data_IF_572255620414
#
_entry.id   IF_572255620414
#
_cell.length_a   1.000
_cell.length_b   1.000
_cell.length_c   1.000
_cell.angle_alpha   90.00
_cell.angle_beta   90.00
_cell.angle_gamma   90.00
#
_symmetry.space_group_name_H-M   'P 1'
#
loop_
_entity.id
_entity.type
_entity.pdbx_description
1 polymer ?
#
# COMPACT_ATOMS: atom_id res chain seq x y z
N UNK A 1 16.87 24.95 8.06
CA UNK A 1 16.82 24.46 6.98
C UNK A 1 15.09 23.77 7.41
N UNK A 2 14.13 24.53 6.85
CA UNK A 2 12.60 24.23 7.17
C UNK A 2 12.50 22.79 6.52
N UNK A 3 11.74 21.65 7.35
CA UNK A 3 11.28 20.45 6.82
C UNK A 3 10.09 21.11 6.09
N UNK A 4 10.44 20.62 4.90
CA UNK A 4 9.07 20.59 4.39
C UNK A 4 8.04 19.20 4.39
N UNK A 5 6.66 19.01 4.27
CA UNK A 5 5.88 18.63 4.34
C UNK A 5 6.06 16.93 3.93
N UNK A 6 7.34 16.41 3.83
CA UNK A 6 7.58 15.06 2.82
C UNK A 6 7.18 14.56 3.49
N UNK A 7 6.11 13.61 3.09
CA UNK A 7 5.58 12.51 3.07
C UNK A 7 6.28 10.98 3.98
N UNK A 8 6.25 10.69 4.65
CA UNK A 8 7.30 10.19 5.71
C UNK A 8 7.08 8.47 5.38
N UNK A 9 7.35 8.25 3.50
CA UNK A 9 7.29 7.10 3.12
C UNK A 9 8.61 6.83 2.52
N UNK A 10 9.85 5.61 3.20
CA UNK A 10 11.19 5.41 2.90
C UNK A 10 10.59 4.07 1.91
N UNK A 11 11.88 3.33 1.60
CA UNK A 11 12.23 2.63 0.95
C UNK A 11 11.66 1.21 2.41
N UNK A 12 10.83 0.20 1.59
CA UNK A 12 11.12 -1.04 2.58
C UNK A 12 12.23 -1.85 2.84
N UNK A 13 12.46 -2.39 3.96
CA UNK A 13 13.34 -2.54 4.80
C UNK A 13 14.76 -2.31 3.86
N UNK A 14 15.61 -1.01 3.70
CA UNK A 14 16.20 0.11 3.28
C UNK A 14 16.36 -0.92 1.71
N UNK A 15 15.31 -0.91 1.05
CA UNK A 15 15.35 -1.38 -0.08
C UNK A 15 15.76 -2.68 -0.78
N UNK A 16 16.05 -3.49 0.35
CA UNK A 16 16.38 -4.77 -0.05
C UNK A 16 15.51 -5.88 -0.47
N UNK A 17 14.32 -5.43 -0.86
CA UNK A 17 13.10 -6.68 -1.22
C UNK A 17 13.21 -6.18 -2.73
N UNK A 18 13.98 -4.81 -3.70
CA UNK A 18 14.00 -4.56 -4.63
C UNK A 18 14.62 -5.60 -5.62
N UNK A 19 14.08 -5.69 -6.93
CA UNK A 19 14.20 -7.01 -7.70
C UNK A 19 14.24 -8.58 -6.83
N UNK A 20 13.53 -8.66 -5.75
CA UNK A 20 12.68 -9.71 -5.72
C UNK A 20 11.90 -10.14 -6.21
N UNK A 21 11.27 -11.36 -6.07
CA UNK A 21 10.01 -11.86 -6.79
C UNK A 21 8.68 -11.48 -5.61
N UNK A 22 7.94 -10.73 -5.83
CA UNK A 22 7.11 -10.17 -4.42
C UNK A 22 5.60 -11.45 -4.58
N UNK A 23 5.12 -11.02 -4.15
CA UNK A 23 3.55 -11.79 -3.18
C UNK A 23 2.96 -11.95 -5.14
N UNK A 24 2.89 -11.27 -5.91
CA UNK A 24 1.63 -11.60 -7.02
C UNK A 24 2.71 -12.12 -8.08
N UNK A 25 4.31 -12.61 -7.74
CA UNK A 25 4.52 -12.93 -8.67
C UNK A 25 5.10 -12.31 -9.75
N UNK A 26 5.48 -11.14 -9.45
CA UNK A 26 6.23 -10.39 -10.42
C UNK A 26 7.73 -9.61 -9.40
N UNK A 27 8.54 -8.95 -10.47
CA UNK A 27 9.62 -8.85 -9.76
C UNK A 27 9.21 -7.11 -9.16
N UNK A 28 9.67 -7.14 -7.65
CA UNK A 28 9.29 -5.91 -7.37
C UNK A 28 10.04 -4.61 -7.51
N UNK A 29 9.40 -3.25 -8.20
CA UNK A 29 10.58 -2.41 -8.87
C UNK A 29 10.66 -1.11 -7.71
N UNK A 30 9.26 -1.28 -7.42
CA UNK A 30 9.16 -0.12 -6.16
C UNK A 30 8.52 -1.24 -4.46
N UNK A 31 8.63 -0.15 -4.05
CA UNK A 31 8.43 -1.12 -2.69
C UNK A 31 8.62 -0.09 -1.16
N UNK A 32 7.26 0.74 -0.48
CA UNK A 32 7.43 1.82 0.15
C UNK A 32 7.24 1.67 0.96
N UNK A 33 7.25 2.07 2.64
CA UNK A 33 6.39 1.60 3.70
C UNK A 33 6.46 3.34 4.55
N UNK A 34 5.50 3.38 5.50
CA UNK A 34 5.57 4.25 6.46
C UNK A 34 5.43 3.85 7.99
N UNK A 35 6.66 3.79 9.08
CA UNK A 35 6.97 4.00 10.11
C UNK A 35 6.46 2.27 10.40
N UNK A 36 6.59 1.17 9.81
CA UNK A 36 5.77 -0.27 9.97
C UNK A 36 4.52 -0.24 9.71
N UNK A 37 3.55 0.67 9.77
CA UNK A 37 2.21 0.58 9.68
C UNK A 37 1.60 0.61 8.39
N UNK A 38 1.97 0.88 7.23
CA UNK A 38 1.50 1.51 5.74
C UNK A 38 2.91 0.47 4.96
N UNK A 39 2.48 -0.30 3.71
CA UNK A 39 3.15 -0.67 3.10
C UNK A 39 2.93 -0.63 1.48
N UNK A 40 3.33 -0.38 0.27
CA UNK A 40 2.78 -0.42 -0.70
C UNK A 40 4.26 -0.66 -1.85
N UNK A 41 3.99 -1.90 -2.37
CA UNK A 41 4.54 -2.52 -3.72
C UNK A 41 3.90 -3.12 -4.74
N UNK A 42 4.83 -2.19 -5.54
CA UNK A 42 4.71 -2.23 -7.05
C UNK A 42 5.64 -3.46 -7.90
N UNK A 43 4.90 -4.19 -7.88
CA UNK A 43 5.13 -5.97 -8.71
C UNK A 43 5.01 -5.77 -10.39
N UNK A 44 6.03 -6.01 -10.80
CA UNK A 44 6.26 -5.98 -12.56
C UNK A 44 6.73 -7.50 -13.39
N UNK A 45 6.44 -7.44 -14.63
CA UNK A 45 6.73 -9.07 -15.35
C UNK A 45 6.18 -8.56 -16.70
N UNK A 46 7.45 -7.62 -17.77
CA UNK A 46 7.48 -7.15 -18.52
C UNK A 46 7.23 -8.41 -20.11
N UNK A 47 7.58 -9.76 -19.14
CA UNK A 47 7.11 -10.94 -20.29
C UNK A 47 5.80 -11.15 -20.62
N UNK A 48 5.22 -10.58 -19.48
CA UNK A 48 3.41 -10.97 -19.66
C UNK A 48 2.70 -9.67 -19.63
N UNK A 49 2.91 -8.40 -20.01
CA UNK A 49 2.40 -7.31 -19.27
C UNK A 49 1.50 -7.23 -18.31
N UNK A 50 2.40 -7.74 -16.86
CA UNK A 50 1.60 -7.77 -15.54
C UNK A 50 2.16 -6.32 -15.03
N UNK A 51 1.33 -6.00 -13.77
CA UNK A 51 1.32 -4.70 -13.29
C UNK A 51 0.44 -4.98 -11.88
N UNK A 52 1.29 -5.13 -10.48
CA UNK A 52 0.87 -5.45 -9.52
C UNK A 52 0.85 -4.25 -8.51
N UNK A 53 -0.20 -3.77 -7.90
CA UNK A 53 0.04 -3.27 -6.90
C UNK A 53 -0.53 -4.07 -5.48
N UNK A 54 0.29 -3.80 -4.37
CA UNK A 54 -0.12 -4.63 -3.05
C UNK A 54 0.31 -3.39 -1.89
N UNK A 55 -0.97 -3.51 -1.23
CA UNK A 55 -0.87 -2.58 -0.41
C UNK A 55 -1.40 -3.06 0.88
N UNK A 56 -0.82 -2.87 2.50
CA UNK A 56 -1.68 -3.55 3.73
C UNK A 56 -1.26 -1.89 4.99
N UNK A 57 -2.54 -2.56 5.89
CA UNK A 57 -2.71 -1.47 6.36
C UNK A 57 -2.15 -2.55 7.78
N UNK A 58 -1.25 -2.58 8.78
CA UNK A 58 -1.13 -3.75 9.61
C UNK A 58 -2.02 -3.72 10.27
N UNK A 59 -2.15 -5.23 10.61
CA UNK A 59 -3.61 -5.54 11.38
C UNK A 59 -5.11 -5.75 11.37
N UNK A 60 -5.31 -4.97 9.68
CA UNK A 60 -6.55 -4.38 9.36
C UNK A 60 -6.29 -4.92 7.81
N UNK A 61 -5.66 -4.32 6.87
CA UNK A 61 -5.86 -4.61 5.45
C UNK A 61 -4.51 -5.12 4.92
N UNK A 62 -4.85 -5.86 3.94
CA UNK A 62 -3.89 -6.24 2.79
C UNK A 62 -4.59 -6.34 1.46
N UNK A 63 -4.65 -5.72 0.48
CA UNK A 63 -5.28 -5.46 -1.25
C UNK A 63 -4.89 -5.18 -2.01
N UNK A 64 -4.56 -5.90 -3.32
CA UNK A 64 -4.50 -5.90 -4.64
C UNK A 64 -4.82 -5.46 -5.50
N UNK A 65 -4.17 -4.37 -6.18
CA UNK A 65 -4.44 -4.14 -7.64
C UNK A 65 -3.78 -4.85 -9.34
N UNK A 66 -4.33 -4.72 -9.80
CA UNK A 66 -4.05 -5.52 -11.65
C UNK A 66 -4.20 -4.51 -12.17
N UNK A 67 -3.44 -3.98 -13.28
CA UNK A 67 -3.11 -2.86 -14.45
C UNK A 67 -2.29 -3.80 -15.58
N UNK A 68 -3.43 -3.36 -16.88
CA UNK A 68 -2.73 -3.35 -17.89
C UNK A 68 -1.42 -2.42 -18.46
N UNK A 69 -0.66 -1.58 -17.68
CA UNK A 69 0.30 -1.14 -18.16
C UNK A 69 0.93 -0.42 -16.59
N UNK A 70 2.09 0.25 -16.87
CA UNK A 70 3.05 0.87 -15.73
C UNK A 70 2.50 2.01 -15.62
N UNK A 71 1.88 3.06 -16.38
CA UNK A 71 1.18 4.51 -16.55
C UNK A 71 0.59 4.68 -15.03
N UNK A 72 -0.35 3.52 -15.82
CA UNK A 72 -1.84 3.22 -14.69
C UNK A 72 -1.39 2.83 -13.31
N UNK A 73 -0.42 1.66 -13.04
CA UNK A 73 -0.03 1.17 -11.83
C UNK A 73 0.99 2.57 -11.25
N UNK A 74 1.48 2.82 -11.82
CA UNK A 74 2.63 4.37 -10.74
C UNK A 74 1.89 5.21 -10.60
N UNK A 75 0.75 5.81 -11.37
CA UNK A 75 -0.24 7.14 -11.03
C UNK A 75 -1.13 6.66 -9.73
N UNK A 76 -1.83 5.71 -9.89
CA UNK A 76 -2.46 4.66 -8.76
C UNK A 76 -1.60 4.31 -7.72
N UNK A 77 -0.28 3.84 -7.64
CA UNK A 77 0.63 3.91 -6.30
C UNK A 77 0.89 5.34 -5.81
N UNK A 78 1.26 6.74 -6.55
CA UNK A 78 1.11 7.85 -5.76
C UNK A 78 -0.55 7.75 -5.65
N UNK A 79 -1.58 8.07 -6.06
CA UNK A 79 -2.84 8.12 -5.68
C UNK A 79 -2.92 7.36 -4.32
N UNK A 80 -2.60 6.47 -3.96
CA UNK A 80 -3.09 5.38 -2.88
C UNK A 80 -2.52 6.12 -1.79
N UNK A 81 -1.03 6.25 -1.61
CA UNK A 81 0.06 7.03 -0.31
C UNK A 81 -0.93 7.82 0.89
N UNK A 82 -1.52 9.31 -0.05
CA UNK A 82 -2.15 9.93 1.05
C UNK A 82 -3.54 9.12 1.30
N UNK A 83 -4.22 8.51 0.24
CA UNK A 83 -5.13 7.92 0.78
C UNK A 83 -5.39 6.63 1.90
N UNK A 84 -4.17 6.13 2.05
CA UNK A 84 -3.82 4.68 3.14
C UNK A 84 -3.25 5.99 4.93
N UNK A 85 -2.72 7.22 4.15
CA UNK A 85 -1.90 7.66 5.32
C UNK A 85 -3.48 8.04 5.84
N UNK A 86 -4.47 8.77 5.03
CA UNK A 86 -6.02 8.92 6.01
C UNK A 86 -6.85 8.22 6.61
N UNK A 87 -6.18 6.65 5.99
CA UNK A 87 -6.95 5.29 6.10
C UNK A 87 -6.15 4.86 7.50
N UNK A 88 -5.03 4.90 7.64
CA UNK A 88 -4.12 4.76 8.95
C UNK A 88 -4.95 5.50 9.73
N UNK A 89 -5.00 7.14 9.73
CA UNK A 89 -5.48 8.14 10.64
C UNK A 89 -6.58 7.79 11.56
N UNK A 90 -7.43 6.56 10.80
CA UNK A 90 -8.98 6.55 11.47
C UNK A 90 -8.96 4.92 12.28
N UNK A 91 -7.77 4.28 12.10
CA UNK A 91 -7.48 2.93 12.29
C UNK A 91 -6.64 3.08 13.51
N UNK A 92 -6.75 2.04 14.48
CA UNK A 92 -6.21 1.80 15.65
C UNK A 92 -4.73 0.97 14.91
N UNK A 93 -3.31 1.14 15.43
CA UNK A 93 -2.26 0.48 15.19
C UNK A 93 -2.11 -1.34 15.54
N UNK A 94 -1.70 -1.49 14.76
CA UNK A 94 -1.32 -2.97 14.70
C UNK A 94 -3.05 -3.90 15.10
N UNK A 95 -3.60 -3.06 14.16
CA UNK A 95 -5.25 -4.06 14.29
C UNK A 95 -6.47 -3.51 15.45
N UNK A 96 -7.76 -3.76 15.39
CA UNK A 96 -8.63 -3.54 16.37
C UNK A 96 -8.30 -4.33 17.78
N UNK A 97 -8.50 -3.79 18.67
CA UNK A 97 -8.24 -4.54 19.79
C UNK A 97 -9.68 -5.18 20.51
N UNK A 98 -10.78 -5.00 19.60
CA UNK A 98 -12.09 -5.67 20.24
C UNK A 98 -12.92 -5.83 18.83
N UNK A 99 -13.81 -6.77 19.19
CA UNK A 99 -14.83 -7.14 17.85
C UNK A 99 -15.65 -5.63 17.87
N UNK A 100 -16.00 -4.92 18.32
CA UNK A 100 -16.41 -3.51 18.34
C UNK A 100 -16.05 -2.26 17.96
N UNK A 101 -14.51 -2.35 17.73
CA UNK A 101 -13.87 -1.93 17.17
C UNK A 101 -13.27 -2.20 15.56
N UNK A 102 -13.11 -3.39 15.33
CA UNK A 102 -13.04 -4.13 13.86
C UNK A 102 -14.56 -3.89 13.18
N UNK A 103 -15.74 -3.73 13.93
CA UNK A 103 -17.42 -3.35 13.14
C UNK A 103 -16.66 -1.71 12.83
N UNK A 104 -16.09 -1.18 13.66
CA UNK A 104 -15.99 0.46 13.34
C UNK A 104 -15.30 0.56 12.24
N UNK A 105 -14.15 -0.21 12.05
CA UNK A 105 -13.33 0.16 11.12
C UNK A 105 -13.81 -0.11 10.05
N UNK A 106 -14.62 -0.93 9.67
CA UNK A 106 -15.00 -1.91 8.40
C UNK A 106 -15.63 -1.01 7.04
N UNK A 107 -16.48 0.02 7.69
CA UNK A 107 -16.94 1.10 6.90
C UNK A 107 -16.04 1.93 6.12
N UNK A 108 -14.98 1.79 6.87
CA UNK A 108 -13.95 2.75 6.27
C UNK A 108 -12.93 2.29 5.37
N UNK A 109 -12.30 0.97 5.67
CA UNK A 109 -12.13 -0.17 4.89
C UNK A 109 -12.43 -0.24 3.69
N UNK A 110 -13.58 -0.39 3.73
CA UNK A 110 -14.52 -0.72 2.28
C UNK A 110 -14.94 0.38 1.61
N UNK A 111 -14.80 1.88 2.07
CA UNK A 111 -14.46 3.33 1.45
C UNK A 111 -13.36 3.44 0.65
N UNK A 112 -12.24 2.77 1.05
CA UNK A 112 -10.93 2.73 0.36
C UNK A 112 -10.89 1.41 -0.14
N UNK A 113 -11.25 0.61 -0.03
CA UNK A 113 -11.88 -0.52 -1.00
C UNK A 113 -12.49 -0.27 -2.21
N UNK A 114 -13.42 0.78 -2.51
CA UNK A 114 -14.62 0.92 -3.09
C UNK A 114 -13.74 1.95 -4.54
N UNK A 115 -13.08 2.50 -3.53
CA UNK A 115 -11.85 3.93 -4.60
C UNK A 115 -10.70 3.42 -5.13
N UNK A 116 -10.61 2.03 -4.46
CA UNK A 116 -9.18 1.24 -5.17
C UNK A 116 -9.70 -0.22 -5.55
N UNK A 117 -10.89 -0.36 -6.16
CA UNK A 117 -10.88 -1.57 -6.60
C UNK A 117 -10.51 -1.74 -8.22
#
# INVERSE_FOLDING_TARGET
MSRQPGTNWTAYDDGTSLGWMGSQGGTIARDEEQEGQLRLTYEVDDSRSFHALTCSVTGWLLHHRFFDNAEQALAEFEAMKPALEDLRAQLREGGPGSPEEARRGGPVLAAFLARFS
#
